data_IF_794280882833
#
_entry.id   IF_794280882833
#
_cell.length_a   1.000
_cell.length_b   1.000
_cell.length_c   1.000
_cell.angle_alpha   90.00
_cell.angle_beta   90.00
_cell.angle_gamma   90.00
#
_symmetry.space_group_name_H-M   'P 1'
#
loop_
_entity.id
_entity.type
_entity.pdbx_description
1 polymer ?
#
# COMPACT_ATOMS: atom_id res chain seq x y z
N UNK A 1 5.65 32.40 -8.83
CA UNK A 1 4.58 31.77 -9.66
C UNK A 1 6.06 30.57 -10.45
N UNK A 2 6.07 29.43 -10.58
CA UNK A 2 5.85 28.70 -10.64
C UNK A 2 5.74 27.27 -9.68
N UNK A 3 4.98 26.41 -8.87
CA UNK A 3 4.88 25.55 -8.11
C UNK A 3 5.44 24.05 -9.33
N UNK A 4 5.99 23.60 -10.00
CA UNK A 4 6.55 22.71 -9.99
C UNK A 4 6.24 21.37 -9.57
N UNK A 5 4.96 21.08 -9.99
CA UNK A 5 4.37 19.85 -9.43
C UNK A 5 5.19 18.09 -10.40
N UNK A 6 6.11 17.94 -9.65
CA UNK A 6 6.81 16.60 -10.11
C UNK A 6 6.89 15.60 -8.89
N UNK A 7 5.59 14.58 -9.37
CA UNK A 7 6.45 13.05 -8.95
C UNK A 7 5.35 12.40 -9.27
N UNK A 8 5.63 11.92 -10.81
CA UNK A 8 4.90 11.34 -12.08
C UNK A 8 6.12 9.62 -11.37
N UNK A 9 6.16 9.35 -10.14
CA UNK A 9 6.44 8.11 -10.39
C UNK A 9 6.41 6.77 -10.36
N UNK A 10 6.78 6.51 -11.86
CA UNK A 10 6.10 4.74 -11.79
C UNK A 10 6.34 3.94 -11.46
N UNK A 11 5.38 3.77 -10.24
CA UNK A 11 5.19 2.50 -9.59
C UNK A 11 4.02 1.58 -10.42
N UNK A 12 4.85 0.53 -10.72
CA UNK A 12 4.01 -0.36 -11.82
C UNK A 12 2.51 -0.56 -10.40
N UNK A 13 1.87 0.08 -10.50
CA UNK A 13 -0.04 -0.39 -10.27
C UNK A 13 -0.16 -1.52 -11.26
N UNK A 14 0.10 -2.45 -11.42
CA UNK A 14 -0.48 -3.06 -12.63
C UNK A 14 -2.19 -3.26 -12.08
N UNK A 15 -2.61 -2.37 -12.72
CA UNK A 15 -4.17 -2.58 -12.86
C UNK A 15 -4.79 -3.66 -12.62
N UNK A 16 -4.78 -4.42 -11.98
CA UNK A 16 -5.22 -6.16 -12.02
C UNK A 16 -6.99 -6.04 -11.70
N UNK A 17 -7.00 -5.05 -10.86
CA UNK A 17 -8.50 -4.47 -10.19
C UNK A 17 -8.63 -2.75 -10.81
N UNK A 18 -9.93 -3.03 -11.43
CA UNK A 18 -10.64 -1.67 -11.89
C UNK A 18 -10.69 -0.40 -11.09
N UNK A 19 -9.79 -0.25 -9.81
CA UNK A 19 -9.45 0.86 -8.79
C UNK A 19 -8.82 1.33 -9.10
N UNK A 20 -8.57 2.90 -9.78
CA UNK A 20 -7.01 3.85 -9.98
C UNK A 20 -6.59 4.09 -8.69
N UNK A 21 -5.27 3.28 -8.64
CA UNK A 21 -4.83 4.10 -7.30
C UNK A 21 -4.04 5.96 -8.26
N UNK A 22 -4.14 6.88 -7.75
CA UNK A 22 -4.06 7.82 -8.18
C UNK A 22 -3.12 8.74 -7.67
N UNK A 23 -2.55 8.46 -7.03
CA UNK A 23 -1.22 8.52 -6.57
C UNK A 23 -0.89 7.93 -4.62
N UNK A 24 0.65 7.57 -4.86
CA UNK A 24 1.42 6.47 -3.73
C UNK A 24 2.49 7.80 -3.03
N UNK A 25 2.46 8.07 -1.85
CA UNK A 25 3.53 8.40 -0.81
C UNK A 25 4.07 7.80 -0.24
N UNK A 26 5.20 7.44 0.04
CA UNK A 26 5.71 6.08 0.57
C UNK A 26 7.26 6.68 1.68
N UNK A 27 7.18 6.18 2.61
CA UNK A 27 8.70 6.96 3.42
C UNK A 27 8.87 6.14 3.25
N UNK A 28 10.77 6.17 3.07
CA UNK A 28 11.85 5.33 2.98
C UNK A 28 12.07 4.89 1.08
N UNK A 29 11.31 5.22 0.25
CA UNK A 29 11.32 4.99 -0.69
C UNK A 29 11.67 6.21 -1.99
N UNK A 30 12.92 5.28 -3.07
CA UNK A 30 13.48 6.42 -4.14
C UNK A 30 13.25 5.62 -5.16
N UNK A 31 12.33 6.14 -6.03
CA UNK A 31 11.65 5.72 -7.10
C UNK A 31 10.80 4.20 -6.59
N UNK A 32 11.23 3.34 -7.52
CA UNK A 32 10.32 2.15 -7.52
C UNK A 32 10.89 0.98 -6.07
N UNK A 33 12.18 1.58 -5.69
CA UNK A 33 12.86 0.52 -4.67
C UNK A 33 12.73 1.47 -3.38
N UNK A 34 12.05 0.75 -1.89
CA UNK A 34 12.32 0.79 -0.54
C UNK A 34 13.36 0.20 0.49
N UNK A 35 13.39 1.10 1.06
CA UNK A 35 14.36 0.75 2.11
C UNK A 35 13.46 0.76 3.35
N UNK A 36 13.53 -0.31 3.99
CA UNK A 36 12.16 -0.40 5.31
C UNK A 36 13.52 -0.89 6.71
N UNK A 37 13.38 0.11 7.13
CA UNK A 37 14.12 -0.25 8.85
C UNK A 37 13.42 -0.57 9.87
N UNK A 38 13.70 -1.88 10.89
CA UNK A 38 13.32 -2.34 11.42
C UNK A 38 12.94 -1.66 12.73
N UNK A 39 11.94 -1.86 13.35
CA UNK A 39 11.35 -0.73 14.28
C UNK A 39 11.42 0.61 14.48
N UNK A 40 11.59 0.78 13.30
CA UNK A 40 10.52 2.22 12.40
C UNK A 40 9.36 2.33 12.12
N UNK A 41 8.87 3.21 12.24
CA UNK A 41 7.55 3.66 11.33
C UNK A 41 7.73 3.85 10.05
N UNK A 42 6.76 3.36 8.98
CA UNK A 42 6.68 3.46 8.03
C UNK A 42 4.88 3.64 7.36
N UNK A 43 5.03 4.59 6.92
CA UNK A 43 3.82 5.42 6.19
C UNK A 43 3.67 5.77 4.98
N UNK A 44 2.15 5.18 4.45
CA UNK A 44 1.75 5.04 3.41
C UNK A 44 0.29 5.79 3.16
N UNK A 45 0.64 6.87 2.20
CA UNK A 45 -0.57 8.16 1.80
C UNK A 45 -0.58 7.71 0.11
N UNK A 46 -1.93 7.28 -0.18
CA UNK A 46 -2.65 7.08 -1.36
C UNK A 46 -3.93 7.54 -1.37
N UNK A 47 -4.19 7.77 -2.81
CA UNK A 47 -5.39 8.20 -3.11
C UNK A 47 -5.92 7.33 -4.14
N UNK A 48 -6.91 6.74 -3.77
CA UNK A 48 -7.89 5.77 -4.91
C UNK A 48 -9.19 6.13 -5.12
N UNK A 49 -9.78 5.53 -6.69
CA UNK A 49 -11.32 5.62 -6.45
C UNK A 49 -11.81 4.40 -6.75
N UNK A 50 -12.56 4.30 -5.71
CA UNK A 50 -13.07 2.87 -5.69
C UNK A 50 -13.95 2.39 -6.48
N UNK A 51 -13.94 1.02 -7.02
CA UNK A 51 -14.62 0.25 -8.00
C UNK A 51 -15.86 -0.60 -7.43
N UNK A 52 -16.39 0.10 -6.79
CA UNK A 52 -17.13 -0.93 -5.81
C UNK A 52 -17.67 -0.11 -4.77
N UNK A 53 -19.22 -0.36 -4.36
CA UNK A 53 -19.86 -0.03 -3.00
C UNK A 53 -18.90 -0.97 -2.15
N UNK A 54 -18.62 -0.44 -1.07
CA UNK A 54 -18.42 -1.41 0.17
C UNK A 54 -18.46 -0.85 1.03
N UNK A 55 -19.48 -1.74 2.62
CA UNK A 55 -19.02 -1.38 4.23
C UNK A 55 -17.68 -1.49 4.41
N UNK A 56 -17.03 -2.45 4.07
CA UNK A 56 -15.60 -2.78 4.72
C UNK A 56 -14.85 -2.33 3.56
N UNK A 57 -13.67 -2.38 4.33
CA UNK A 57 -12.06 -2.32 3.73
C UNK A 57 -11.00 -2.71 4.25
N UNK A 58 -10.51 -4.31 3.82
CA UNK A 58 -9.27 -4.70 4.34
C UNK A 58 -8.10 -4.67 3.80
N UNK A 59 -7.39 -4.10 4.63
CA UNK A 59 -5.66 -4.16 3.74
C UNK A 59 -4.68 -5.25 4.23
N UNK A 60 -4.16 -6.07 2.88
CA UNK A 60 -3.75 -7.13 3.43
C UNK A 60 -2.31 -6.16 2.78
N UNK A 61 -1.22 -7.15 3.32
CA UNK A 61 0.60 -6.50 2.97
C UNK A 61 0.88 -8.20 3.03
N UNK A 62 1.92 -8.26 2.00
CA UNK A 62 2.51 -9.64 1.97
C UNK A 62 3.82 -9.66 1.22
N UNK A 63 4.51 -10.03 1.51
CA UNK A 63 6.30 -9.62 0.91
C UNK A 63 6.34 -11.36 0.28
N UNK A 64 7.40 -11.29 -1.03
CA UNK A 64 7.18 -12.55 -1.65
C UNK A 64 8.71 -12.67 -1.90
N UNK A 65 8.98 -14.13 -0.98
CA UNK A 65 10.70 -14.49 -1.12
C UNK A 65 10.54 -16.09 -1.16
N UNK A 66 11.58 -16.42 -2.27
CA UNK A 66 11.54 -17.55 -3.21
C UNK A 66 10.23 -17.68 -3.78
N UNK A 67 9.32 -17.05 -4.45
CA UNK A 67 7.80 -17.14 -4.56
C UNK A 67 6.95 -17.76 -3.35
N UNK A 68 7.03 -17.53 -2.55
CA UNK A 68 6.62 -17.70 -1.13
C UNK A 68 5.99 -16.24 -0.94
N UNK A 69 4.33 -16.79 -0.65
CA UNK A 69 3.85 -14.95 -0.43
C UNK A 69 3.60 -15.42 1.01
N UNK A 70 4.45 -14.06 2.02
CA UNK A 70 4.67 -14.47 3.30
C UNK A 70 3.69 -12.95 4.01
N UNK A 71 2.52 -13.04 4.90
CA UNK A 71 1.92 -11.54 5.00
C UNK A 71 2.61 -11.38 6.35
N UNK A 72 2.80 -10.18 6.14
CA UNK A 72 3.84 -9.02 7.01
C UNK A 72 3.48 -9.02 8.50
N UNK A 73 3.32 -9.15 9.91
CA UNK A 73 2.96 -9.14 10.84
C UNK A 73 2.57 -7.77 11.59
N UNK A 74 1.63 -7.88 12.19
CA UNK A 74 1.54 -6.75 13.14
C UNK A 74 0.50 -5.45 11.91
N UNK A 75 0.14 -6.26 11.15
CA UNK A 75 -0.81 -5.28 9.97
C UNK A 75 -1.88 -4.94 10.50
N UNK A 76 -2.22 -3.55 10.72
CA UNK A 76 -4.09 -3.29 10.74
C UNK A 76 -5.18 -3.68 10.08
N UNK A 77 -5.08 -4.93 9.65
CA UNK A 77 -6.22 -5.38 8.23
C UNK A 77 -7.23 -4.28 8.27
N UNK A 78 -8.11 -3.64 9.53
CA UNK A 78 -9.38 -2.65 8.90
C UNK A 78 -8.73 -1.51 8.57
N UNK A 79 -8.96 -1.78 7.23
CA UNK A 79 -8.54 -0.10 6.35
C UNK A 79 -9.67 0.60 6.44
N UNK A 80 -11.01 0.31 6.71
CA UNK A 80 -11.94 1.99 7.54
C UNK A 80 -11.55 2.70 9.00
N UNK A 81 -10.26 2.13 9.62
CA UNK A 81 -9.77 2.53 10.31
C UNK A 81 -9.18 4.47 9.74
N UNK A 82 -8.42 3.60 8.28
CA UNK A 82 -7.32 4.53 8.13
C UNK A 82 -7.98 5.51 6.61
N UNK A 83 -9.20 4.87 6.51
CA UNK A 83 -10.00 5.85 5.41
C UNK A 83 -11.48 6.03 5.68
N UNK A 84 -12.39 6.81 4.42
CA UNK A 84 -14.12 7.04 5.44
C UNK A 84 -14.45 6.13 4.57
N UNK A 85 -14.90 4.88 5.40
CA UNK A 85 -16.18 3.93 4.94
C UNK A 85 -17.92 4.56 5.38
N UNK A 86 -18.37 3.74 4.62
CA UNK A 86 -18.56 2.85 3.76
C UNK A 86 -17.76 3.47 2.51
N UNK A 87 -17.31 2.69 1.50
CA UNK A 87 -16.68 3.17 0.38
C UNK A 87 -18.01 3.56 -1.03
N UNK A 88 -18.01 4.33 -1.64
CA UNK A 88 -18.80 4.64 -2.63
C UNK A 88 -18.63 4.45 -4.09
N UNK A 89 -18.90 3.42 -5.57
CA UNK A 89 -18.21 3.44 -5.92
C UNK A 89 -18.27 4.57 -7.58
N UNK A 90 -16.99 4.79 -7.70
CA UNK A 90 -16.41 6.00 -8.33
C UNK A 90 -16.04 7.23 -7.63
N UNK A 91 -16.21 7.19 -6.29
CA UNK A 91 -15.69 8.32 -5.19
C UNK A 91 -14.07 7.97 -4.86
N UNK A 92 -13.31 8.95 -5.34
CA UNK A 92 -11.74 9.32 -4.69
C UNK A 92 -11.81 9.29 -3.40
N UNK A 93 -10.74 8.76 -2.62
CA UNK A 93 -10.93 8.41 -1.22
C UNK A 93 -9.37 8.64 -1.42
N UNK A 94 -8.70 8.97 0.07
CA UNK A 94 -7.46 9.32 0.91
C UNK A 94 -7.43 7.65 1.69
N UNK A 95 -6.05 7.11 1.87
CA UNK A 95 -5.65 6.14 2.85
C UNK A 95 -4.79 6.73 3.32
N UNK A 96 -4.89 6.81 4.53
CA UNK A 96 -3.29 7.31 5.55
C UNK A 96 -2.97 6.69 6.30
N UNK A 97 -1.96 5.51 6.16
CA UNK A 97 -1.69 4.30 7.20
C UNK A 97 -0.44 4.33 7.22
N UNK A 98 -0.06 3.49 8.69
CA UNK A 98 1.09 3.62 9.36
C UNK A 98 1.21 2.52 10.00
N UNK A 99 2.69 2.09 10.07
CA UNK A 99 3.28 0.77 10.53
C UNK A 99 4.48 0.94 11.18
N UNK A 100 4.74 0.44 12.64
CA UNK A 100 6.12 0.30 13.39
C UNK A 100 6.63 -1.26 12.71
N UNK A 101 7.72 -1.25 11.96
CA UNK A 101 7.97 -2.60 11.26
C UNK A 101 8.60 -3.58 12.06
N UNK A 102 7.94 -4.87 11.67
CA UNK A 102 8.41 -5.75 13.07
C UNK A 102 9.62 -5.81 13.19
N UNK A 103 10.68 -5.74 13.68
CA UNK A 103 11.86 -5.91 14.18
C UNK A 103 12.20 -7.72 13.88
N UNK A 104 11.16 -8.54 13.84
CA UNK A 104 11.62 -10.35 13.34
C UNK A 104 11.69 -9.89 12.28
N UNK A 105 11.43 -9.32 11.37
CA UNK A 105 11.64 -9.70 9.72
C UNK A 105 13.09 -9.99 9.14
N UNK A 106 13.47 -10.58 8.56
CA UNK A 106 14.58 -10.84 8.04
C UNK A 106 15.36 -9.51 7.46
N UNK A 107 16.74 -9.54 7.29
CA UNK A 107 17.49 -8.46 6.30
C UNK A 107 17.44 -8.92 5.48
N UNK A 108 16.55 -8.55 4.00
CA UNK A 108 16.23 -9.07 3.03
C UNK A 108 16.20 -8.06 1.60
N UNK A 109 16.23 -8.19 0.14
CA UNK A 109 15.52 -7.97 -0.39
C UNK A 109 14.18 -8.43 -1.04
N UNK A 110 13.17 -8.17 -1.46
CA UNK A 110 11.81 -8.55 -1.39
C UNK A 110 10.93 -7.92 -2.38
N UNK A 111 9.81 -8.15 -3.14
CA UNK A 111 8.47 -7.82 -3.70
C UNK A 111 7.71 -7.34 -2.43
N UNK A 112 7.05 -6.36 -1.84
CA UNK A 112 5.84 -6.41 -1.10
C UNK A 112 5.17 -5.79 -1.73
N UNK A 113 3.66 -6.48 -1.64
CA UNK A 113 2.43 -6.84 -1.97
C UNK A 113 1.35 -5.74 -1.33
N UNK A 114 0.89 -4.59 -1.37
CA UNK A 114 -0.40 -4.54 -1.04
C UNK A 114 -2.02 -3.99 -1.69
N UNK A 115 -2.43 -5.01 -0.54
CA UNK A 115 -3.67 -5.12 -1.80
C UNK A 115 -5.16 -4.76 -0.38
N UNK A 116 -5.68 -3.55 -0.88
CA UNK A 116 -7.37 -3.27 -0.33
C UNK A 116 -8.35 -4.04 -0.85
N UNK A 117 -9.12 -5.13 -0.18
CA UNK A 117 -9.96 -5.69 -0.64
C UNK A 117 -11.50 -5.07 0.34
N UNK A 118 -12.25 -4.47 -0.43
CA UNK A 118 -13.85 -4.47 -0.37
C UNK A 118 -14.78 -5.98 -0.28
N UNK A 119 -16.25 -5.74 0.41
CA UNK A 119 -16.85 -6.58 -0.02
C UNK A 119 -17.01 -7.76 -1.19
N UNK A 120 -16.83 -6.72 -2.26
CA UNK A 120 -16.70 -7.18 -3.92
C UNK A 120 -15.39 -7.83 -4.47
N UNK A 121 -14.59 -8.24 -3.71
CA UNK A 121 -13.17 -7.98 -3.68
C UNK A 121 -11.89 -7.17 -3.70
N UNK A 122 -11.05 -7.21 -4.64
CA UNK A 122 -9.81 -6.37 -4.57
C UNK A 122 -10.74 -4.93 -4.83
N UNK A 123 -10.27 -3.69 -4.70
CA UNK A 123 -10.78 -2.27 -4.58
C UNK A 123 -9.00 -1.66 -5.52
N UNK A 124 -8.30 -2.35 -4.96
CA UNK A 124 -6.76 -1.62 -5.37
C UNK A 124 -5.95 -2.43 -4.81
N UNK A 125 -4.56 -2.53 -5.93
CA UNK A 125 -3.16 -3.30 -5.61
C UNK A 125 -2.11 -2.59 -5.95
N UNK A 126 -0.88 -2.94 -5.20
CA UNK A 126 0.28 -2.47 -5.62
C UNK A 126 1.39 -3.23 -5.23
N UNK A 127 2.40 -3.13 -5.76
CA UNK A 127 3.47 -3.82 -5.46
C UNK A 127 4.69 -2.67 -5.79
N UNK A 128 6.06 -3.69 -4.62
CA UNK A 128 6.99 -2.04 -4.42
C UNK A 128 8.61 -3.66 -4.11
N UNK A 129 9.41 -3.15 -4.80
CA UNK A 129 11.42 -3.34 -4.76
C UNK A 129 11.06 -2.89 -2.67
N UNK A 130 10.97 -4.20 -2.33
CA UNK A 130 11.76 -3.31 -0.73
C UNK A 130 12.63 -4.09 -0.31
N UNK A 131 13.76 -3.25 0.56
CA UNK A 131 15.24 -3.88 1.02
C UNK A 131 15.08 -3.61 2.57
N UNK A 132 14.87 -4.57 3.53
CA UNK A 132 14.53 -4.57 4.53
C UNK A 132 16.03 -5.03 5.63
N UNK A 133 15.84 -3.54 6.47
CA UNK A 133 17.31 -3.09 6.85
C UNK A 133 17.11 -3.21 8.22
N UNK A 134 17.77 -3.25 9.37
CA UNK A 134 18.10 -2.78 10.92
C UNK A 134 18.10 -1.46 11.01
#
# INVERSE_FOLDING_TARGET
MYYSSQSIHSFHLSSIAHGEVTSLDLSGCSGDHCIIHKGKSFTLKTFFIANQDSEKLEIKISATMNNIEVPVPGVDKDGCKHTTCPLKKGQKYELDYSLIIPTILPNLKTVTTASLVGDHGVVACGKVNTEVVD
#
